data_IF_460880752178
#
_entry.id   IF_460880752178
#
_cell.length_a   1.000
_cell.length_b   1.000
_cell.length_c   1.000
_cell.angle_alpha   90.00
_cell.angle_beta   90.00
_cell.angle_gamma   90.00
#
_symmetry.space_group_name_H-M   'P 1'
#
loop_
_entity.id
_entity.type
_entity.pdbx_description
1 polymer ?
#
# COMPACT_ATOMS: atom_id res chain seq x y z
N UNK A 1 20.55 -17.92 -48.62
CA UNK A 1 19.35 -17.65 -47.78
C UNK A 1 19.32 -19.02 -47.37
N UNK A 2 19.44 -19.59 -46.00
CA UNK A 2 18.98 -18.53 -44.66
C UNK A 2 20.14 -18.28 -43.50
N UNK A 3 20.89 -17.42 -42.72
CA UNK A 3 21.77 -17.26 -41.92
C UNK A 3 20.77 -17.62 -40.71
N UNK A 4 21.05 -18.39 -39.90
CA UNK A 4 20.56 -19.07 -38.94
C UNK A 4 21.02 -17.95 -37.52
N UNK A 5 20.18 -17.25 -37.09
CA UNK A 5 20.10 -16.21 -35.83
C UNK A 5 19.61 -16.77 -35.00
N UNK A 6 20.91 -16.95 -34.17
CA UNK A 6 20.61 -17.37 -32.69
C UNK A 6 19.94 -16.48 -31.90
N UNK A 7 18.88 -16.84 -30.46
CA UNK A 7 18.46 -15.70 -30.44
C UNK A 7 19.39 -15.44 -29.00
N UNK A 8 19.26 -13.63 -28.50
CA UNK A 8 20.27 -13.76 -27.53
C UNK A 8 19.37 -14.48 -26.05
N UNK A 9 20.18 -14.94 -25.39
CA UNK A 9 20.29 -15.58 -24.12
C UNK A 9 20.05 -14.26 -22.71
N UNK A 10 18.55 -14.24 -21.97
CA UNK A 10 18.24 -13.00 -20.91
C UNK A 10 19.35 -13.31 -19.79
N UNK A 11 20.18 -12.01 -19.78
CA UNK A 11 21.04 -11.64 -18.89
C UNK A 11 20.70 -11.82 -17.39
N UNK A 12 21.76 -12.27 -16.97
CA UNK A 12 22.14 -12.72 -15.35
C UNK A 12 21.35 -12.03 -14.04
N UNK A 13 20.87 -10.78 -14.33
CA UNK A 13 20.99 -9.84 -13.15
C UNK A 13 19.92 -10.01 -12.09
N UNK A 14 18.87 -11.28 -12.44
CA UNK A 14 18.21 -11.37 -11.40
C UNK A 14 18.46 -12.37 -10.17
N UNK A 15 19.96 -12.69 -10.28
CA UNK A 15 20.71 -13.54 -9.51
C UNK A 15 20.87 -13.02 -8.26
N UNK A 16 21.42 -11.99 -8.67
CA UNK A 16 22.06 -10.44 -7.80
C UNK A 16 21.42 -9.94 -6.75
N UNK A 17 20.00 -9.63 -6.83
CA UNK A 17 19.07 -8.89 -6.76
C UNK A 17 18.15 -10.10 -5.49
N UNK A 18 17.86 -11.55 -5.83
CA UNK A 18 17.24 -12.69 -5.02
C UNK A 18 18.60 -12.68 -4.01
N UNK A 19 19.83 -13.06 -3.80
CA UNK A 19 20.58 -13.07 -3.06
C UNK A 19 20.45 -12.13 -2.01
N UNK A 20 20.44 -10.47 -2.20
CA UNK A 20 20.37 -9.51 -1.47
C UNK A 20 18.78 -9.77 -0.62
N UNK A 21 18.03 -10.12 -1.39
CA UNK A 21 16.89 -10.19 -0.83
C UNK A 21 16.72 -11.18 0.26
N UNK A 22 17.31 -12.50 0.07
CA UNK A 22 17.69 -13.84 0.93
C UNK A 22 18.26 -13.27 2.21
N UNK A 23 19.13 -12.50 2.17
CA UNK A 23 20.48 -11.93 3.12
C UNK A 23 19.29 -11.46 4.21
N UNK A 24 19.00 -10.04 3.80
CA UNK A 24 18.13 -9.09 4.51
C UNK A 24 17.13 -10.10 5.18
N UNK A 25 16.31 -11.45 4.23
CA UNK A 25 15.36 -11.73 5.24
C UNK A 25 15.83 -12.51 6.58
N UNK A 26 17.12 -13.12 6.06
CA UNK A 26 17.78 -13.69 7.40
C UNK A 26 17.86 -12.95 8.21
N UNK A 27 18.85 -11.86 8.02
CA UNK A 27 19.00 -10.91 8.84
C UNK A 27 18.27 -10.63 9.87
N UNK A 28 17.25 -10.04 8.80
CA UNK A 28 15.46 -9.72 10.32
C UNK A 28 14.98 -10.94 10.92
N UNK A 29 15.37 -12.19 10.25
CA UNK A 29 14.76 -13.32 10.78
C UNK A 29 15.53 -14.26 12.56
N UNK A 30 17.19 -13.35 12.29
CA UNK A 30 17.80 -13.82 13.49
C UNK A 30 17.33 -12.50 14.30
N UNK A 31 16.89 -11.62 13.79
CA UNK A 31 16.04 -10.67 15.14
C UNK A 31 17.76 -9.70 15.00
N UNK A 32 18.37 -9.39 13.81
CA UNK A 32 19.42 -8.11 13.78
C UNK A 32 17.97 -6.96 13.01
N UNK A 33 17.66 -6.63 13.50
CA UNK A 33 16.39 -5.65 12.97
C UNK A 33 16.77 -4.53 12.85
N UNK A 34 17.64 -3.62 13.52
CA UNK A 34 18.65 -2.67 13.34
C UNK A 34 19.45 -2.10 12.17
N UNK A 35 20.28 -3.29 12.10
CA UNK A 35 21.01 -4.06 10.72
C UNK A 35 20.79 -4.11 9.33
N UNK A 36 19.48 -5.06 9.61
CA UNK A 36 18.57 -5.02 8.57
C UNK A 36 18.05 -3.54 7.89
N UNK A 37 17.43 -3.32 8.79
CA UNK A 37 16.71 -2.00 8.60
C UNK A 37 17.46 -1.00 7.52
N UNK A 38 19.02 -0.51 8.68
CA UNK A 38 20.25 -0.04 7.55
C UNK A 38 20.27 -0.06 6.49
N UNK A 39 20.28 -1.36 6.25
CA UNK A 39 20.37 -1.92 5.03
C UNK A 39 19.80 -2.03 3.97
N UNK A 40 17.94 -1.77 4.42
CA UNK A 40 17.20 -1.51 3.41
C UNK A 40 17.69 0.08 2.66
N UNK A 41 17.88 1.01 3.59
CA UNK A 41 17.86 2.24 3.55
C UNK A 41 18.91 2.59 3.01
N UNK A 42 19.82 1.75 2.63
CA UNK A 42 21.03 2.15 1.92
C UNK A 42 21.02 1.70 0.24
N UNK A 43 20.05 0.22 0.62
CA UNK A 43 19.38 -0.22 -0.56
C UNK A 43 19.01 0.29 -1.39
N UNK A 44 17.94 1.33 -0.69
CA UNK A 44 16.74 2.13 -1.66
C UNK A 44 17.78 3.27 -1.86
N UNK A 45 18.29 4.25 -1.92
CA UNK A 45 19.11 5.45 -2.19
C UNK A 45 20.39 4.22 -3.68
N UNK A 46 20.67 3.64 -3.55
CA UNK A 46 21.43 2.65 -4.40
C UNK A 46 20.35 2.71 -5.65
N UNK A 47 19.07 2.04 -5.29
CA UNK A 47 18.61 1.23 -6.79
C UNK A 47 17.49 2.80 -6.72
N UNK A 48 17.57 3.58 -6.14
CA UNK A 48 16.69 4.94 -6.37
C UNK A 48 18.03 5.42 -7.35
N UNK A 49 19.19 5.60 -7.10
CA UNK A 49 19.87 6.50 -8.18
C UNK A 49 20.26 5.70 -9.30
N UNK A 50 20.10 4.21 -9.30
CA UNK A 50 19.96 3.11 -10.52
C UNK A 50 18.76 3.72 -11.38
N UNK A 51 17.60 3.71 -11.05
CA UNK A 51 16.24 4.36 -11.26
C UNK A 51 16.09 2.52 -11.57
N UNK A 52 16.32 1.97 -10.87
CA UNK A 52 16.05 0.44 -10.52
C UNK A 52 14.26 0.05 -9.64
N UNK A 53 13.24 1.08 -10.43
CA UNK A 53 11.92 1.04 -9.64
C UNK A 53 11.25 -0.27 -9.06
N UNK A 54 11.51 -0.97 -10.27
CA UNK A 54 10.66 -2.47 -9.69
C UNK A 54 11.32 -3.31 -8.77
N UNK A 55 12.75 -3.12 -9.29
CA UNK A 55 13.44 -3.73 -7.89
C UNK A 55 13.56 -3.74 -6.54
N UNK A 56 13.00 -2.22 -6.65
CA UNK A 56 13.35 -1.55 -5.28
C UNK A 56 12.08 -1.83 -4.82
N UNK A 57 10.65 -1.10 -5.31
CA UNK A 57 9.56 -1.58 -4.75
C UNK A 57 9.29 -3.20 -4.32
N UNK A 58 9.59 -4.29 -5.03
CA UNK A 58 9.85 -5.70 -4.47
C UNK A 58 10.87 -5.76 -3.81
N UNK A 59 11.61 -5.33 -2.83
CA UNK A 59 12.30 -5.08 -2.04
C UNK A 59 11.65 -4.72 -1.15
N UNK A 60 11.03 -3.34 -0.88
CA UNK A 60 10.40 -3.00 0.26
C UNK A 60 9.16 -3.58 0.63
N UNK A 61 8.86 -3.46 -0.52
CA UNK A 61 7.26 -3.95 -0.27
C UNK A 61 7.80 -5.56 0.63
N UNK A 62 8.64 -6.32 -0.03
CA UNK A 62 8.98 -7.47 0.72
C UNK A 62 9.91 -7.30 2.25
N UNK A 63 10.61 -6.47 2.40
CA UNK A 63 11.04 -6.20 3.88
C UNK A 63 10.09 -5.39 4.53
N UNK A 64 8.93 -4.54 4.43
CA UNK A 64 7.73 -3.88 4.98
C UNK A 64 7.20 -4.92 5.80
N UNK A 65 6.41 -6.27 5.09
CA UNK A 65 5.52 -7.02 5.32
C UNK A 65 6.63 -8.20 6.97
N UNK A 66 8.13 -8.25 6.34
CA UNK A 66 8.71 -9.08 7.82
C UNK A 66 8.96 -7.94 8.86
N UNK A 67 8.88 -6.82 8.73
CA UNK A 67 8.58 -5.88 9.55
C UNK A 67 7.88 -5.99 10.63
N UNK A 68 6.53 -6.19 9.82
CA UNK A 68 5.42 -6.12 10.53
C UNK A 68 5.46 -7.33 11.13
N UNK A 69 5.69 -8.69 10.42
CA UNK A 69 5.46 -9.41 11.11
C UNK A 69 6.68 -10.04 12.38
N UNK A 70 7.35 -9.44 12.49
CA UNK A 70 8.53 -9.50 13.77
C UNK A 70 8.15 -8.35 14.61
N UNK A 71 7.23 -7.60 14.41
CA UNK A 71 6.47 -6.23 15.59
C UNK A 71 7.38 -5.51 15.91
N UNK A 72 8.56 -5.05 14.35
CA UNK A 72 9.19 -3.81 14.13
C UNK A 72 8.40 -3.43 13.44
N UNK A 73 7.57 -2.30 14.20
CA UNK A 73 6.12 -1.25 13.54
C UNK A 73 7.01 -0.12 13.20
N UNK A 74 8.19 0.49 13.82
CA UNK A 74 8.81 1.47 13.27
C UNK A 74 9.57 1.59 11.63
N UNK A 75 10.20 0.35 11.82
CA UNK A 75 10.89 0.14 10.87
C UNK A 75 9.81 -0.53 9.58
N UNK A 76 8.96 -1.07 10.01
CA UNK A 76 7.71 -1.30 9.01
C UNK A 76 7.38 0.02 8.27
N UNK A 77 6.90 0.94 9.18
CA UNK A 77 6.44 2.46 8.39
C UNK A 77 7.20 2.89 7.72
N UNK A 78 8.41 2.94 8.21
CA UNK A 78 9.73 3.60 7.42
C UNK A 78 9.77 3.34 5.89
N UNK A 79 9.61 2.01 5.59
CA UNK A 79 9.57 1.04 4.11
C UNK A 79 8.29 1.36 4.01
N UNK A 80 7.54 1.46 4.31
CA UNK A 80 6.16 2.30 4.00
C UNK A 80 6.28 3.19 3.53
N UNK A 81 6.87 4.23 3.76
CA UNK A 81 6.90 5.67 3.60
C UNK A 81 8.06 5.47 1.98
N UNK A 82 9.11 4.72 2.58
CA UNK A 82 10.41 4.69 1.36
C UNK A 82 9.40 3.98 0.47
N UNK A 83 8.59 2.95 0.20
CA UNK A 83 7.25 2.24 -0.68
C UNK A 83 6.78 3.61 -1.59
N UNK A 84 6.03 4.92 -0.96
CA UNK A 84 4.80 5.62 -1.28
C UNK A 84 6.14 6.74 -2.03
N UNK A 85 6.91 6.78 -1.41
CA UNK A 85 8.60 8.17 -2.04
C UNK A 85 9.04 7.03 -3.28
N UNK A 86 8.74 5.83 -3.50
CA UNK A 86 9.67 5.37 -4.61
C UNK A 86 8.85 5.27 -5.70
N UNK A 87 7.22 5.25 -5.22
CA UNK A 87 6.38 5.13 -6.26
C UNK A 87 5.89 6.72 -6.74
N UNK A 88 6.48 7.67 -5.77
CA UNK A 88 6.28 9.05 -6.33
C UNK A 88 7.46 9.33 -7.69
N UNK A 89 8.28 9.13 -7.50
CA UNK A 89 9.69 9.41 -7.85
C UNK A 89 10.06 8.30 -9.08
N UNK A 90 9.53 7.26 -9.26
CA UNK A 90 9.19 6.52 -10.55
C UNK A 90 8.22 7.03 -11.12
N UNK A 91 7.32 7.47 -10.99
CA UNK A 91 6.20 7.99 -11.93
C UNK A 91 5.22 7.26 -12.09
N UNK A 92 5.29 5.92 -11.35
CA UNK A 92 4.53 4.61 -11.32
C UNK A 92 2.97 5.20 -11.29
N UNK A 93 2.19 5.32 -12.84
CA UNK A 93 0.70 5.27 -12.37
C UNK A 93 0.04 4.05 -11.42
N UNK A 94 -0.75 4.63 -10.98
CA UNK A 94 -1.41 3.17 -10.13
C UNK A 94 -2.32 2.92 -11.12
N UNK A 95 -1.58 1.14 -11.36
CA UNK A 95 -2.17 0.87 -12.70
C UNK A 95 -3.64 -0.01 -11.98
N UNK A 96 -4.34 0.51 -13.23
CA UNK A 96 -6.28 -0.37 -12.70
C UNK A 96 -6.52 -1.42 -12.61
N UNK A 97 -4.81 -2.32 -12.00
CA UNK A 97 -5.09 -3.50 -11.47
C UNK A 97 -4.96 -3.40 -10.11
N UNK A 98 -5.93 -3.69 -9.35
CA UNK A 98 -5.96 -3.00 -8.26
C UNK A 98 -5.32 -3.77 -7.36
N UNK A 99 -3.91 -4.55 -7.39
CA UNK A 99 -3.12 -5.30 -7.14
C UNK A 99 -1.82 -4.59 -6.30
N UNK A 100 -1.63 -3.42 -6.93
CA UNK A 100 -0.96 -1.87 -5.94
C UNK A 100 -1.68 -1.54 -4.32
N UNK A 101 -2.71 -1.20 -5.46
CA UNK A 101 -3.69 -0.59 -4.16
C UNK A 101 -4.33 -1.92 -3.12
N UNK A 102 -4.27 -2.89 -3.13
CA UNK A 102 -4.35 -3.95 -2.36
C UNK A 102 -3.34 -4.09 -1.44
N UNK A 103 -1.81 -4.17 -2.09
CA UNK A 103 -0.33 -4.36 -1.30
C UNK A 103 -0.02 -3.22 -0.64
N UNK A 104 -0.27 -1.95 -1.08
CA UNK A 104 -0.27 -0.73 0.07
C UNK A 104 -1.13 -0.85 0.96
N UNK A 105 -2.32 -1.28 0.85
CA UNK A 105 -3.28 -0.94 1.78
C UNK A 105 -3.20 -2.68 2.80
N UNK A 106 -2.55 -3.66 2.50
CA UNK A 106 -2.41 -4.66 3.44
C UNK A 106 -1.27 -3.75 4.52
N UNK A 107 0.15 -3.10 3.85
CA UNK A 107 0.54 -2.87 5.01
C UNK A 107 0.14 -1.77 6.04
N UNK A 108 -0.64 -0.82 5.27
CA UNK A 108 -1.57 0.28 6.13
C UNK A 108 -2.44 -0.03 7.09
N UNK A 109 -2.88 -1.56 6.80
CA UNK A 109 -3.75 -2.08 7.75
C UNK A 109 -2.92 -3.00 8.86
N UNK A 110 -1.67 -3.27 8.96
CA UNK A 110 -0.51 -3.96 9.89
C UNK A 110 -0.22 -2.69 10.65
N UNK A 111 0.04 -1.37 10.48
CA UNK A 111 0.22 0.04 11.40
C UNK A 111 -1.36 -0.16 12.30
N UNK A 112 -1.22 0.06 13.97
CA UNK A 112 -1.53 -0.25 14.68
C UNK A 112 -2.73 1.15 14.67
N UNK A 113 -3.90 1.07 14.91
CA UNK A 113 -4.48 1.98 14.85
C UNK A 113 -4.56 3.44 15.88
N UNK A 114 -3.82 2.82 16.81
CA UNK A 114 -3.12 4.15 17.91
C UNK A 114 -1.99 4.82 17.42
N UNK A 115 -1.49 4.07 16.73
CA UNK A 115 -0.28 4.91 15.91
C UNK A 115 -0.30 5.96 15.12
N UNK A 116 0.19 7.28 15.84
CA UNK A 116 -0.05 8.53 14.93
C UNK A 116 0.64 8.76 14.10
N UNK A 117 1.20 7.89 13.35
CA UNK A 117 1.66 8.11 12.40
C UNK A 117 1.00 8.09 10.88
N UNK A 118 -0.05 7.43 11.22
CA UNK A 118 -1.00 6.20 10.75
C UNK A 118 -1.94 7.30 9.56
N UNK A 119 -2.19 8.05 10.21
CA UNK A 119 -3.17 9.09 9.67
C UNK A 119 -2.23 9.95 8.00
N UNK A 120 -0.81 10.27 8.47
CA UNK A 120 -0.18 10.84 8.02
C UNK A 120 0.66 9.79 6.61
N UNK A 121 0.46 8.61 7.04
CA UNK A 121 1.47 7.44 5.94
C UNK A 121 0.12 7.01 4.69
N UNK A 122 -1.47 7.25 5.07
CA UNK A 122 -2.63 7.12 4.89
C UNK A 122 -3.11 8.43 3.88
N UNK A 123 -2.15 9.57 4.09
CA UNK A 123 -2.86 10.74 3.17
C UNK A 123 -1.85 10.90 2.32
N UNK A 124 0.01 10.27 2.54
CA UNK A 124 0.40 10.16 1.97
C UNK A 124 0.58 9.55 0.61
N UNK A 125 0.01 8.32 0.63
CA UNK A 125 -0.53 7.26 -0.36
C UNK A 125 -1.78 7.77 -1.24
N UNK A 126 -2.66 8.67 -0.61
CA UNK A 126 -3.61 8.91 -0.72
C UNK A 126 -3.40 9.83 -2.02
N UNK A 127 -2.32 10.93 -1.86
CA UNK A 127 -1.59 12.07 -2.49
C UNK A 127 -1.13 11.30 -3.63
N UNK A 128 -0.13 10.36 -3.67
CA UNK A 128 -0.01 9.45 -4.35
C UNK A 128 -0.57 8.89 -5.53
N UNK A 129 -1.78 8.78 -4.99
CA UNK A 129 -2.67 7.78 -6.26
C UNK A 129 -3.34 9.00 -6.64
N UNK A 130 -3.64 10.17 -6.06
CA UNK A 130 -3.99 11.48 -7.13
C UNK A 130 -3.41 11.58 -8.31
N UNK A 131 -2.23 11.54 -8.24
CA UNK A 131 -0.99 11.84 -9.95
C UNK A 131 -1.24 11.13 -10.78
N UNK A 132 -2.12 10.11 -10.28
CA UNK A 132 -1.89 8.93 -11.54
C UNK A 132 -3.25 8.92 -12.04
N UNK A 133 -4.48 9.76 -11.81
CA UNK A 133 -5.77 9.19 -12.92
C UNK A 133 -5.58 10.91 -13.87
N UNK A 134 -4.90 11.75 -14.07
CA UNK A 134 -4.95 12.99 -14.76
C UNK A 134 -6.37 13.92 -15.82
N UNK A 135 -7.55 12.93 -14.23
CA UNK A 135 -8.92 13.55 -14.15
C UNK A 135 -8.48 14.53 -13.94
N UNK A 136 -9.02 16.25 -14.38
CA UNK A 136 -9.22 17.21 -13.61
C UNK A 136 -10.39 17.75 -13.03
N UNK A 137 -10.47 17.04 -12.04
CA UNK A 137 -11.68 17.03 -10.80
C UNK A 137 -10.61 17.60 -9.97
N UNK A 138 -10.67 18.78 -9.97
CA UNK A 138 -9.92 19.29 -8.53
C UNK A 138 -10.67 19.06 -7.46
N UNK A 139 -11.49 18.12 -7.07
CA UNK A 139 -12.40 18.07 -5.82
C UNK A 139 -11.42 16.40 -5.87
N UNK A 140 -11.35 15.46 -6.13
CA UNK A 140 -10.89 14.07 -5.92
C UNK A 140 -10.19 13.93 -4.73
N UNK A 141 -10.23 13.85 -3.61
CA UNK A 141 -8.91 13.20 -2.58
C UNK A 141 -8.48 12.63 -2.39
N UNK A 142 -8.11 11.41 -3.73
CA UNK A 142 -7.45 10.14 -4.18
C UNK A 142 -8.00 9.16 -5.19
N UNK A 143 -7.11 8.38 -5.70
CA UNK A 143 -7.84 7.37 -6.50
C UNK A 143 -9.07 6.58 -5.56
N UNK A 144 -10.43 6.31 -6.76
CA UNK A 144 -11.23 5.98 -6.11
C UNK A 144 -11.04 4.10 -5.28
N UNK A 145 -10.51 3.83 -6.21
CA UNK A 145 -9.76 2.43 -6.43
C UNK A 145 -9.03 2.11 -4.67
N UNK A 146 -8.35 3.41 -4.53
CA UNK A 146 -7.25 3.09 -3.51
C UNK A 146 -8.38 3.56 -1.81
N UNK A 147 -9.55 4.49 -2.26
CA UNK A 147 -10.08 4.66 -1.31
C UNK A 147 -11.02 3.82 -0.56
N UNK A 148 -11.45 2.67 -1.97
CA UNK A 148 -12.12 0.92 -2.09
C UNK A 148 -11.65 0.41 -0.82
N UNK A 149 -10.21 0.00 -1.10
CA UNK A 149 -9.35 -0.58 -0.45
C UNK A 149 -9.29 -0.31 0.99
N UNK A 150 -8.99 1.06 1.22
CA UNK A 150 -9.23 1.68 2.74
C UNK A 150 -10.01 1.13 3.58
N UNK A 151 -11.05 1.53 2.95
CA UNK A 151 -12.68 1.66 3.36
C UNK A 151 -13.03 0.25 3.82
N UNK A 152 -12.07 -0.36 2.98
CA UNK A 152 -12.75 -2.36 3.42
C UNK A 152 -11.88 -2.92 4.25
N UNK A 153 -10.54 -1.70 4.30
CA UNK A 153 -9.79 -1.98 6.10
C UNK A 153 -9.88 -1.53 6.99
N UNK A 154 -10.84 0.03 7.04
CA UNK A 154 -11.28 0.36 7.91
C UNK A 154 -12.53 -0.50 8.51
N UNK A 155 -13.23 -0.77 7.62
CA UNK A 155 -14.65 -1.54 7.93
C UNK A 155 -14.21 -3.00 8.60
N UNK A 156 -13.11 -3.78 8.26
CA UNK A 156 -12.48 -4.77 9.23
C UNK A 156 -12.23 -4.81 10.59
N UNK A 157 -11.58 -3.61 10.93
CA UNK A 157 -11.34 -2.61 12.00
C UNK A 157 -12.59 -2.35 12.87
N UNK A 158 -13.37 -1.98 12.14
CA UNK A 158 -14.96 -1.86 13.01
C UNK A 158 -15.31 0.13 12.81
N UNK A 159 -14.07 0.71 12.59
CA UNK A 159 -13.79 2.14 12.21
C UNK A 159 -14.72 2.59 11.07
N UNK A 160 -16.31 2.22 11.48
CA UNK A 160 -17.45 2.88 10.85
C UNK A 160 -17.20 4.11 9.96
N UNK A 161 -16.65 4.89 10.88
CA UNK A 161 -16.35 6.85 10.99
C UNK A 161 -15.80 6.75 9.55
N UNK A 162 -14.42 6.43 9.81
CA UNK A 162 -13.52 6.00 8.61
C UNK A 162 -13.66 5.34 7.68
N UNK A 163 -14.35 4.25 7.89
CA UNK A 163 -14.84 3.46 6.47
C UNK A 163 -15.60 4.03 5.21
N UNK A 164 -16.68 4.96 6.56
CA UNK A 164 -17.83 5.62 5.46
C UNK A 164 -17.05 6.25 4.85
N UNK A 165 -16.46 7.06 5.44
CA UNK A 165 -15.82 8.45 4.63
C UNK A 165 -15.16 7.96 3.65
N UNK A 166 -13.84 7.08 3.81
CA UNK A 166 -13.79 6.68 2.01
C UNK A 166 -14.13 5.97 1.72
N UNK A 167 -15.57 5.32 1.66
CA UNK A 167 -16.52 4.67 0.69
C UNK A 167 -16.94 5.55 0.13
N UNK A 168 -17.45 6.84 0.41
CA UNK A 168 -17.93 8.05 -0.17
C UNK A 168 -17.17 8.49 -1.38
N UNK A 169 -15.95 8.34 -1.08
CA UNK A 169 -14.50 8.32 -2.15
C UNK A 169 -14.83 7.30 -3.10
N UNK A 170 -14.68 6.32 -2.86
CA UNK A 170 -15.09 5.04 -3.81
C UNK A 170 -15.89 4.55 -4.56
N UNK A 171 -15.86 3.28 -5.80
CA UNK A 171 -16.91 3.69 -6.49
C UNK A 171 -17.50 2.47 -6.09
N UNK A 172 -17.10 1.63 -4.68
CA UNK A 172 -17.83 0.45 -4.25
C UNK A 172 -19.48 1.02 -3.59
N UNK A 173 -20.26 1.34 -4.37
CA UNK A 173 -21.76 0.97 -3.83
C UNK A 173 -21.97 -0.29 -2.68
N UNK A 174 -21.60 -0.99 -3.17
CA UNK A 174 -22.15 -2.58 -2.53
C UNK A 174 -21.91 -2.59 -1.34
N UNK A 175 -20.52 -2.21 -0.94
CA UNK A 175 -19.81 -3.17 0.25
C UNK A 175 -19.76 -2.10 1.53
N UNK A 176 -20.18 -1.15 0.35
CA UNK A 176 -20.88 0.73 1.28
C UNK A 176 -21.81 0.30 1.83
N UNK A 177 -23.09 -0.17 1.02
CA UNK A 177 -24.58 -0.23 1.69
C UNK A 177 -24.77 -1.64 2.53
N UNK A 178 -23.23 -2.65 2.11
CA UNK A 178 -22.98 -3.76 3.32
C UNK A 178 -22.81 -3.33 4.48
N UNK A 179 -21.94 -2.37 4.99
CA UNK A 179 -21.04 -2.22 5.82
C UNK A 179 -22.23 -0.94 6.95
N UNK A 180 -23.39 -0.39 5.88
CA UNK A 180 -24.21 0.56 6.35
C UNK A 180 -25.51 -0.50 7.14
N UNK A 181 -25.34 -1.46 6.54
CA UNK A 181 -26.46 -2.54 6.78
C UNK A 181 -25.94 -3.24 8.36
N UNK A 182 -24.62 -3.53 8.13
CA UNK A 182 -24.04 -3.92 9.88
C UNK A 182 -24.17 -2.86 10.60
N UNK A 183 -24.12 -1.46 10.78
CA UNK A 183 -24.02 -0.57 11.37
C UNK A 183 -25.17 -0.53 12.27
N UNK A 184 -26.16 -0.51 11.39
CA UNK A 184 -27.76 -0.65 11.57
C UNK A 184 -28.01 -1.68 12.24
N UNK A 185 -27.89 -2.78 12.75
CA UNK A 185 -27.44 -3.48 13.14
C UNK A 185 -27.21 -3.91 14.68
N UNK A 186 -25.94 -3.47 14.61
CA UNK A 186 -24.98 -3.50 15.97
C UNK A 186 -25.12 -2.56 16.25
N UNK A 187 -25.19 -1.37 16.34
CA UNK A 187 -25.23 0.40 16.84
C UNK A 187 -26.41 0.72 16.28
N UNK A 188 -27.08 1.19 15.58
CA UNK A 188 -28.62 1.57 15.35
C UNK A 188 -29.81 1.06 16.37
N UNK A 189 -30.57 2.66 17.39
CA UNK A 189 -31.42 1.95 17.81
C UNK A 189 -32.70 1.87 16.73
N UNK A 190 -33.87 1.34 17.09
CA UNK A 190 -34.67 0.85 15.72
C UNK A 190 -35.09 2.28 15.12
N UNK A 191 -35.00 3.16 15.78
CA UNK A 191 -35.62 4.45 15.08
C UNK A 191 -34.46 5.37 14.55
N UNK A 192 -33.93 5.13 14.11
CA UNK A 192 -33.22 6.01 13.42
C UNK A 192 -32.86 5.24 11.87
N UNK A 193 -33.64 4.33 10.93
CA UNK A 193 -33.31 3.70 10.01
C UNK A 193 -33.44 4.82 8.71
N UNK A 194 -34.23 6.00 8.73
CA UNK A 194 -34.35 7.00 8.00
C UNK A 194 -32.57 8.18 7.73
N UNK A 195 -32.46 8.34 9.10
CA UNK A 195 -31.10 9.09 9.35
C UNK A 195 -29.27 8.35 8.58
N UNK A 196 -29.87 7.16 8.50
CA UNK A 196 -28.74 6.04 7.95
C UNK A 196 -29.14 6.39 6.37
N UNK A 197 -29.72 6.02 5.56
CA UNK A 197 -30.61 6.08 4.56
C UNK A 197 -30.28 7.44 3.93
N UNK A 198 -30.36 8.53 4.44
CA UNK A 198 -30.71 10.15 4.08
C UNK A 198 -29.05 10.72 3.91
N UNK A 199 -28.01 10.13 4.48
CA UNK A 199 -26.49 10.90 4.61
C UNK A 199 -26.00 10.63 3.23
N UNK A 200 -26.27 11.88 2.56
CA UNK A 200 -25.28 12.35 1.17
C UNK A 200 -24.04 12.07 1.38
#
# INVERSE_FOLDING_TARGET
MESSSAAPSPSSNSSGVSRVLNKLRNSVNDGNYYEAHQMYRTLYFRYLNQKKYADLLALLFDGAEIFFEKDQEASGIDLTQLIIDTLVKSGTEGNSDNQLFSKLTKLLGRIRPDNPQRGEIISSALKWSKSVNNVNNKQASGDPGLHECIANMFWRENNFVLARYHFLHSSDGRNFALMLIQVHRERGYANEIDLFIAQR
#
